data_IF_062413669267
#
_entry.id   IF_062413669267
#
_cell.length_a   1.000
_cell.length_b   1.000
_cell.length_c   1.000
_cell.angle_alpha   90.00
_cell.angle_beta   90.00
_cell.angle_gamma   90.00
#
_symmetry.space_group_name_H-M   'P 1'
#
loop_
_entity.id
_entity.type
_entity.pdbx_description
1 polymer ?
#
# COMPACT_ATOMS: atom_id res chain seq x y z
N UNK A 1 37.89 6.79 52.60
CA UNK A 1 37.79 6.57 51.37
C UNK A 1 38.76 6.98 50.64
N UNK A 2 39.75 6.62 49.58
CA UNK A 2 40.54 7.53 49.01
C UNK A 2 39.64 8.00 47.65
N UNK A 3 40.10 9.12 47.41
CA UNK A 3 39.57 10.12 46.60
C UNK A 3 39.72 8.99 44.99
N UNK A 4 40.34 8.68 44.96
CA UNK A 4 40.47 7.77 43.63
C UNK A 4 39.58 6.20 43.58
N UNK A 5 39.31 6.32 44.46
CA UNK A 5 38.45 5.19 44.61
C UNK A 5 36.69 5.57 44.26
N UNK A 6 36.67 6.73 45.13
CA UNK A 6 35.06 7.17 44.52
C UNK A 6 35.35 7.72 43.40
N UNK A 7 36.11 8.22 42.84
CA UNK A 7 36.14 8.48 41.12
C UNK A 7 36.19 7.27 39.97
N UNK A 8 36.73 6.19 40.86
CA UNK A 8 36.84 4.56 40.12
C UNK A 8 34.70 4.31 39.82
N UNK A 9 34.18 4.33 40.96
CA UNK A 9 33.41 3.86 41.30
C UNK A 9 32.21 4.74 40.71
N UNK A 10 32.28 5.80 40.51
CA UNK A 10 31.50 7.05 39.49
C UNK A 10 31.73 6.37 38.12
N UNK A 11 32.97 6.33 37.84
CA UNK A 11 33.03 6.66 36.28
C UNK A 11 31.95 5.31 36.00
N UNK A 12 32.44 4.11 36.71
CA UNK A 12 31.84 2.63 36.70
C UNK A 12 30.23 2.73 36.67
N UNK A 13 29.81 3.63 37.21
CA UNK A 13 28.15 4.08 37.34
C UNK A 13 27.77 4.64 36.34
N UNK A 14 28.52 5.96 35.97
CA UNK A 14 28.44 6.61 34.42
C UNK A 14 28.25 5.64 33.07
N UNK A 15 29.08 4.95 33.11
CA UNK A 15 29.56 4.16 32.02
C UNK A 15 28.60 3.45 32.04
N UNK A 16 27.83 2.69 32.91
CA UNK A 16 27.00 1.48 32.91
C UNK A 16 25.13 2.33 33.08
N UNK A 17 25.62 3.58 33.19
CA UNK A 17 24.35 4.37 32.96
C UNK A 17 24.27 4.75 31.40
N UNK A 18 25.36 5.20 30.83
CA UNK A 18 25.22 5.36 29.34
C UNK A 18 25.48 4.27 28.57
N UNK A 19 25.86 2.87 28.81
CA UNK A 19 25.76 1.52 28.00
C UNK A 19 24.15 0.90 27.83
N UNK A 20 23.59 1.50 29.15
CA UNK A 20 21.68 1.29 29.36
C UNK A 20 21.32 2.03 28.51
N UNK A 21 21.43 3.43 28.71
CA UNK A 21 20.75 4.74 27.67
C UNK A 21 21.08 4.15 26.08
N UNK A 22 22.28 3.96 25.93
CA UNK A 22 22.48 3.51 24.50
C UNK A 22 21.42 2.16 23.86
N UNK A 23 22.00 1.14 24.08
CA UNK A 23 20.69 0.24 24.14
C UNK A 23 19.49 0.29 24.01
N UNK A 24 19.02 0.99 24.62
CA UNK A 24 17.72 1.83 25.04
C UNK A 24 17.19 2.06 23.34
N UNK A 25 18.42 3.06 23.32
CA UNK A 25 18.11 4.28 22.16
C UNK A 25 17.95 3.51 20.88
N UNK A 26 19.23 2.32 21.01
CA UNK A 26 19.14 1.60 19.85
C UNK A 26 18.20 0.64 19.15
N UNK A 27 17.67 -0.03 20.33
CA UNK A 27 16.51 -1.26 20.09
C UNK A 27 15.22 -0.10 19.36
N UNK A 28 15.03 1.09 19.93
CA UNK A 28 13.85 2.14 19.43
C UNK A 28 14.50 2.38 17.71
N UNK A 29 16.01 2.30 17.86
CA UNK A 29 15.94 3.20 16.50
C UNK A 29 15.92 1.92 15.88
N UNK A 30 16.11 0.64 15.86
CA UNK A 30 15.61 -0.72 14.91
C UNK A 30 14.67 -1.16 14.97
N UNK A 31 13.89 -0.72 16.00
CA UNK A 31 12.42 -1.40 15.81
C UNK A 31 11.76 0.03 14.56
N UNK A 32 11.78 1.30 15.11
CA UNK A 32 11.65 2.06 13.92
C UNK A 32 12.41 2.14 12.55
N UNK A 33 12.96 1.66 12.61
CA UNK A 33 13.71 1.21 11.00
C UNK A 33 13.21 0.55 10.25
N UNK A 34 12.73 -0.84 10.80
CA UNK A 34 11.77 -1.89 10.82
C UNK A 34 10.51 -1.41 10.40
N UNK A 35 9.47 -0.49 10.91
CA UNK A 35 8.22 -0.03 10.69
C UNK A 35 8.51 1.03 9.30
N UNK A 36 9.41 1.71 9.28
CA UNK A 36 9.48 2.24 8.01
C UNK A 36 9.66 1.64 6.98
N UNK A 37 10.88 0.65 6.88
CA UNK A 37 10.61 0.17 5.94
C UNK A 37 9.77 -0.84 5.38
N UNK A 38 8.92 -1.54 6.13
CA UNK A 38 7.79 -1.78 6.23
C UNK A 38 6.46 -1.20 5.52
N UNK A 39 6.61 0.17 5.99
CA UNK A 39 5.61 0.73 5.41
C UNK A 39 5.81 1.44 4.33
N UNK A 40 7.45 1.58 3.98
CA UNK A 40 7.83 1.72 2.60
C UNK A 40 6.96 0.71 1.45
N UNK A 41 7.84 -0.26 2.05
CA UNK A 41 7.36 -1.37 1.00
C UNK A 41 5.55 -1.56 0.88
N UNK A 42 5.06 -1.46 1.87
CA UNK A 42 3.41 -1.90 1.72
C UNK A 42 3.11 -0.91 0.72
N UNK A 43 2.99 0.76 0.93
CA UNK A 43 3.02 1.53 0.21
C UNK A 43 3.37 1.38 -1.39
N UNK A 44 4.63 1.23 -1.85
CA UNK A 44 4.90 0.86 -2.82
C UNK A 44 4.00 -0.32 -3.50
N UNK A 45 3.70 -1.15 -2.80
CA UNK A 45 2.82 -2.30 -3.39
C UNK A 45 1.55 -2.24 -3.49
N UNK A 46 1.00 -0.97 -2.92
CA UNK A 46 -0.56 -0.56 -3.27
C UNK A 46 -0.58 0.58 -4.49
N UNK A 47 0.43 1.10 -4.50
CA UNK A 47 0.64 2.16 -5.59
C UNK A 47 0.77 1.26 -7.06
N UNK A 48 1.84 0.04 -7.11
CA UNK A 48 2.16 -1.01 -7.95
C UNK A 48 0.73 -1.45 -8.34
N UNK A 49 -0.02 -1.90 -7.24
CA UNK A 49 -1.74 -2.59 -7.28
C UNK A 49 -2.52 -2.01 -7.67
N UNK A 50 -2.77 -0.49 -7.75
CA UNK A 50 -3.45 0.20 -8.63
C UNK A 50 -3.08 0.43 -10.01
N UNK A 51 -1.77 0.54 -10.43
CA UNK A 51 -1.31 0.33 -11.84
C UNK A 51 -1.50 -1.12 -12.59
N UNK A 52 -1.84 -2.09 -11.34
CA UNK A 52 -1.85 -3.42 -12.17
C UNK A 52 -3.58 -3.51 -12.49
N UNK A 53 -4.26 -3.20 -11.73
CA UNK A 53 -5.81 -3.20 -11.83
C UNK A 53 -6.02 -2.26 -12.81
N UNK A 54 -5.86 -1.42 -13.34
CA UNK A 54 -6.23 -0.47 -14.64
C UNK A 54 -5.13 -1.11 -15.80
N UNK A 55 -4.24 -2.11 -15.31
CA UNK A 55 -3.57 -2.92 -16.98
C UNK A 55 -4.55 -4.25 -16.97
N UNK A 56 -4.77 -4.45 -16.16
CA UNK A 56 -6.03 -5.44 -16.03
C UNK A 56 -7.08 -5.13 -16.77
N UNK A 57 -7.93 -4.22 -16.56
CA UNK A 57 -9.11 -3.64 -17.00
C UNK A 57 -9.11 -2.44 -17.98
N UNK A 58 -8.09 -2.95 -18.86
CA UNK A 58 -7.73 -1.50 -19.91
C UNK A 58 -8.66 -2.33 -21.12
N UNK A 59 -9.06 -1.79 -21.72
CA UNK A 59 -10.43 -1.57 -22.70
C UNK A 59 -9.37 -2.18 -24.02
N UNK A 60 -8.27 -2.06 -24.54
CA UNK A 60 -7.96 -1.99 -25.58
C UNK A 60 -7.19 -3.39 -25.52
N UNK A 61 -7.29 -4.94 -26.45
CA UNK A 61 -6.87 -6.16 -26.22
C UNK A 61 -6.06 -6.67 -27.10
N UNK A 62 -5.07 -7.62 -27.18
CA UNK A 62 -4.69 -8.26 -28.22
C UNK A 62 -5.48 -8.98 -29.10
N UNK A 63 -5.27 -9.68 -30.16
CA UNK A 63 -6.06 -10.33 -31.00
C UNK A 63 -6.39 -12.23 -30.54
N UNK A 64 -4.53 -12.31 -29.43
CA UNK A 64 -4.78 -13.84 -29.10
C UNK A 64 -5.18 -13.53 -27.61
N UNK A 65 -5.20 -12.45 -27.05
CA UNK A 65 -5.90 -12.42 -26.06
C UNK A 65 -6.66 -13.57 -25.20
N UNK A 66 -6.89 -13.95 -23.89
CA UNK A 66 -8.21 -14.93 -23.68
C UNK A 66 -7.89 -16.30 -24.31
N UNK A 67 -7.32 -16.58 -25.28
CA UNK A 67 -7.03 -17.94 -26.20
C UNK A 67 -5.74 -19.01 -25.19
N UNK A 68 -5.82 -18.90 -24.25
CA UNK A 68 -4.82 -19.37 -23.07
C UNK A 68 -5.86 -20.81 -22.59
N UNK A 69 -7.03 -20.93 -22.61
CA UNK A 69 -7.64 -21.89 -22.07
C UNK A 69 -8.04 -22.76 -22.70
N UNK A 70 -8.21 -24.01 -22.12
CA UNK A 70 -8.64 -25.30 -22.64
C UNK A 70 -10.12 -24.83 -23.09
N UNK A 71 -10.40 -25.60 -24.34
CA UNK A 71 -11.79 -25.19 -24.78
C UNK A 71 -12.10 -26.80 -24.65
N UNK A 72 -13.62 -26.76 -23.84
CA UNK A 72 -14.58 -27.73 -23.27
C UNK A 72 -15.22 -28.55 -24.44
N UNK A 73 -15.27 -30.02 -24.13
CA UNK A 73 -15.66 -30.73 -25.01
C UNK A 73 -16.39 -30.83 -26.14
N UNK A 74 -17.63 -29.86 -25.31
CA UNK A 74 -18.69 -29.32 -25.82
C UNK A 74 -18.92 -27.79 -26.36
N UNK A 75 -18.27 -27.29 -25.95
CA UNK A 75 -18.27 -25.67 -26.66
C UNK A 75 -18.72 -25.77 -27.91
N UNK A 76 -19.97 -24.79 -28.06
CA UNK A 76 -20.06 -24.29 -29.67
C UNK A 76 -19.24 -23.34 -30.00
N UNK A 77 -18.86 -22.77 -31.48
CA UNK A 77 -17.26 -22.05 -31.71
C UNK A 77 -18.06 -20.23 -31.19
N UNK A 78 -19.19 -20.02 -31.02
CA UNK A 78 -19.61 -19.03 -30.00
C UNK A 78 -19.44 -19.19 -28.85
N UNK A 79 -19.81 -19.93 -28.05
CA UNK A 79 -19.62 -20.21 -26.64
C UNK A 79 -18.23 -20.02 -26.65
N UNK A 80 -16.98 -20.67 -27.21
CA UNK A 80 -15.62 -20.77 -27.14
C UNK A 80 -15.45 -18.95 -27.05
N UNK A 81 -15.69 -18.50 -27.96
CA UNK A 81 -15.16 -17.36 -28.35
C UNK A 81 -15.73 -16.11 -27.16
N UNK A 82 -17.03 -16.03 -26.71
CA UNK A 82 -17.15 -15.64 -25.37
C UNK A 82 -16.82 -15.66 -23.65
N UNK A 83 -16.30 -17.22 -23.91
CA UNK A 83 -15.42 -17.65 -22.88
C UNK A 83 -14.10 -17.23 -22.92
N UNK A 84 -13.69 -17.24 -23.79
CA UNK A 84 -12.30 -16.63 -24.05
C UNK A 84 -12.31 -15.06 -24.30
N UNK A 85 -13.04 -14.26 -24.43
CA UNK A 85 -12.92 -13.24 -24.08
C UNK A 85 -13.16 -12.77 -22.96
N UNK A 86 -14.09 -13.17 -21.90
CA UNK A 86 -14.31 -13.36 -20.93
C UNK A 86 -12.77 -13.53 -20.00
N UNK A 87 -11.96 -14.66 -20.27
CA UNK A 87 -10.77 -14.95 -20.27
C UNK A 87 -9.97 -14.34 -19.84
N UNK A 88 -9.74 -13.07 -20.67
CA UNK A 88 -8.83 -11.94 -20.60
C UNK A 88 -8.59 -11.22 -19.72
N UNK A 89 -9.38 -11.14 -18.58
CA UNK A 89 -9.22 -10.90 -17.19
C UNK A 89 -8.14 -11.87 -16.34
N UNK A 90 -8.69 -13.10 -17.00
CA UNK A 90 -7.64 -14.19 -15.59
C UNK A 90 -6.27 -14.04 -16.20
N UNK A 91 -6.32 -13.97 -17.40
CA UNK A 91 -4.85 -14.02 -18.26
C UNK A 91 -3.97 -12.75 -17.70
N UNK A 92 -4.35 -11.46 -17.52
CA UNK A 92 -4.31 -10.43 -17.01
C UNK A 92 -3.67 -10.36 -15.62
N UNK A 93 -4.64 -10.71 -14.75
CA UNK A 93 -4.44 -11.29 -13.33
C UNK A 93 -3.58 -11.74 -13.06
N UNK A 94 -2.85 -13.19 -13.89
CA UNK A 94 -2.52 -13.80 -13.57
C UNK A 94 -1.06 -13.48 -14.05
N UNK A 95 -0.43 -12.07 -14.78
CA UNK A 95 0.56 -11.52 -14.84
C UNK A 95 1.05 -10.38 -14.05
N UNK A 96 -0.09 -10.61 -13.01
CA UNK A 96 0.42 -9.80 -11.65
C UNK A 96 0.46 -10.61 -9.96
N UNK A 97 0.17 -11.83 -10.57
CA UNK A 97 -0.27 -12.85 -9.58
C UNK A 97 0.85 -13.15 -8.24
N UNK A 98 2.36 -12.11 -8.48
CA UNK A 98 3.09 -12.45 -8.01
C UNK A 98 3.27 -11.11 -6.59
N UNK A 99 2.78 -9.83 -7.10
CA UNK A 99 2.30 -9.26 -6.86
C UNK A 99 1.21 -9.36 -5.61
N UNK A 100 0.24 -9.72 -6.20
CA UNK A 100 -1.29 -9.71 -5.08
C UNK A 100 -0.53 -10.91 -4.44
N UNK A 101 0.04 -11.60 -4.50
CA UNK A 101 0.70 -13.07 -3.71
C UNK A 101 1.44 -12.27 -2.76
N UNK A 102 2.48 -11.30 -2.55
CA UNK A 102 3.62 -10.59 -1.97
C UNK A 102 2.56 -9.65 -1.46
N UNK A 103 1.46 -8.94 -1.88
CA UNK A 103 0.48 -8.18 -0.81
C UNK A 103 -0.32 -9.29 0.21
N UNK A 104 -0.70 -10.63 -0.39
CA UNK A 104 -1.24 -11.15 0.77
C UNK A 104 0.00 -11.78 1.95
N UNK A 105 0.60 -12.08 1.41
CA UNK A 105 1.95 -12.86 2.62
C UNK A 105 2.37 -11.42 3.17
N UNK A 106 2.62 -10.16 3.23
CA UNK A 106 3.39 -8.99 4.03
C UNK A 106 1.93 -8.44 4.90
N UNK A 107 0.78 -8.48 4.46
CA UNK A 107 -0.34 -8.16 5.18
C UNK A 107 -0.24 -8.46 6.74
N UNK A 108 0.11 -9.56 7.11
CA UNK A 108 0.01 -10.48 8.23
C UNK A 108 1.29 -9.72 9.61
N UNK A 109 2.39 -9.45 8.73
CA UNK A 109 3.59 -8.83 8.96
C UNK A 109 2.77 -7.06 9.03
N UNK A 110 2.26 -6.65 8.53
CA UNK A 110 1.82 -4.92 8.60
C UNK A 110 0.80 -5.59 9.74
N UNK A 111 0.29 -6.20 9.93
CA UNK A 111 -1.03 -5.98 11.40
C UNK A 111 -0.03 -6.19 12.38
N UNK A 112 1.03 -6.83 12.29
CA UNK A 112 1.60 -7.70 13.84
C UNK A 112 2.18 -6.53 14.05
N UNK A 113 3.28 -5.57 13.63
CA UNK A 113 3.57 -4.46 13.53
C UNK A 113 2.49 -2.93 13.99
N UNK A 114 1.19 -3.06 13.07
CA UNK A 114 0.69 -1.76 13.34
C UNK A 114 -0.70 -2.14 13.57
N UNK A 115 -1.12 -3.06 13.94
CA UNK A 115 -2.23 -3.98 14.46
C UNK A 115 -3.60 -4.08 13.77
N UNK A 116 -4.33 -5.14 14.16
CA UNK A 116 -5.29 -5.87 13.17
C UNK A 116 -5.88 -4.73 11.93
N UNK A 117 -6.13 -3.59 12.75
CA UNK A 117 -7.42 -3.06 11.80
C UNK A 117 -6.10 -2.36 10.62
N UNK A 118 -5.51 -2.14 10.71
CA UNK A 118 -4.56 -1.87 9.87
C UNK A 118 -4.38 -2.87 8.34
N UNK A 119 -4.85 -4.06 8.78
CA UNK A 119 -4.81 -4.83 7.92
C UNK A 119 -6.49 -4.64 6.89
N UNK A 120 -7.07 -3.49 7.31
CA UNK A 120 -8.27 -3.97 6.57
C UNK A 120 -7.94 -2.83 4.93
N UNK A 121 -7.48 -1.99 4.38
CA UNK A 121 -7.05 -1.77 3.19
C UNK A 121 -6.69 -2.95 2.06
N UNK A 122 -5.80 -4.25 2.74
CA UNK A 122 -5.66 -5.14 2.05
C UNK A 122 -6.42 -6.48 1.99
N UNK A 123 -7.28 -6.39 2.92
CA UNK A 123 -9.02 -7.01 2.76
C UNK A 123 -9.98 -6.60 1.66
N UNK A 124 -9.66 -5.29 1.88
CA UNK A 124 -10.89 -4.52 0.67
C UNK A 124 -10.58 -4.49 -0.51
N UNK A 125 -9.01 -4.29 -0.76
CA UNK A 125 -8.48 -4.28 -2.51
C UNK A 125 -8.64 -5.92 -2.69
N UNK A 126 -8.83 -6.69 -1.66
CA UNK A 126 -8.95 -8.52 -2.11
C UNK A 126 -10.51 -8.64 -2.56
N UNK A 127 -10.80 -7.85 -1.85
CA UNK A 127 -12.59 -8.04 -2.10
C UNK A 127 -12.77 -7.15 -3.75
N UNK A 128 -12.24 -6.38 -4.04
CA UNK A 128 -12.18 -5.71 -5.39
C UNK A 128 -11.85 -6.44 -6.48
N UNK A 129 -10.68 -7.31 -6.18
CA UNK A 129 -10.05 -8.67 -7.12
C UNK A 129 -10.86 -9.35 -7.48
N UNK A 130 -11.44 -10.04 -6.46
CA UNK A 130 -12.44 -11.37 -6.33
C UNK A 130 -13.87 -10.57 -7.01
N UNK A 131 -14.60 -9.41 -6.96
CA UNK A 131 -15.27 -8.43 -7.61
C UNK A 131 -15.06 -8.81 -8.66
N UNK A 132 -13.89 -8.14 -9.62
CA UNK A 132 -13.23 -8.27 -10.68
C UNK A 132 -13.85 -9.31 -12.03
N UNK A 133 -12.78 -10.79 -10.84
CA UNK A 133 -13.05 -12.19 -11.35
C UNK A 133 -14.35 -13.00 -11.36
N UNK A 134 -14.87 -12.51 -10.44
CA UNK A 134 -16.51 -12.40 -10.50
C UNK A 134 -17.24 -12.13 -11.05
N UNK A 135 -17.61 -10.94 -12.00
CA UNK A 135 -17.93 -10.24 -13.06
C UNK A 135 -17.25 -10.59 -14.66
N UNK A 136 -16.35 -11.55 -14.65
CA UNK A 136 -15.44 -11.99 -15.63
C UNK A 136 -16.30 -13.26 -15.78
N UNK A 137 -16.22 -13.92 -14.88
CA UNK A 137 -16.99 -15.63 -15.03
C UNK A 137 -18.50 -15.44 -15.27
N UNK A 138 -19.38 -14.21 -15.10
CA UNK A 138 -20.66 -13.62 -15.17
C UNK A 138 -20.99 -13.57 -16.53
N UNK A 139 -20.10 -12.72 -17.33
CA UNK A 139 -20.08 -12.25 -18.34
C UNK A 139 -20.01 -13.46 -18.77
N UNK A 140 -18.88 -14.36 -19.04
CA UNK A 140 -18.36 -15.59 -19.83
C UNK A 140 -20.08 -16.10 -19.82
N UNK A 141 -20.60 -16.58 -18.99
CA UNK A 141 -21.91 -17.21 -19.38
C UNK A 141 -22.99 -16.02 -20.10
N UNK A 142 -22.78 -14.77 -19.99
CA UNK A 142 -24.03 -14.01 -20.49
C UNK A 142 -23.80 -13.71 -21.78
N UNK A 143 -22.59 -13.36 -22.20
CA UNK A 143 -22.20 -12.95 -23.50
C UNK A 143 -22.13 -14.76 -24.37
N UNK A 144 -21.99 -15.91 -23.45
CA UNK A 144 -22.26 -17.17 -24.70
C UNK A 144 -23.74 -17.39 -24.88
N UNK A 145 -24.58 -16.56 -24.04
CA UNK A 145 -26.02 -16.66 -24.05
C UNK A 145 -26.89 -15.40 -25.22
N UNK A 146 -27.23 -16.29 -26.95
CA UNK A 146 -27.48 -15.71 -28.20
C UNK A 146 -28.43 -14.69 -27.54
N UNK A 147 -28.37 -13.51 -28.14
CA UNK A 147 -29.42 -12.82 -28.35
C UNK A 147 -30.64 -13.01 -28.86
N UNK A 148 -30.86 -13.76 -29.39
CA UNK A 148 -32.43 -13.88 -30.18
C UNK A 148 -33.39 -15.29 -29.53
N UNK A 149 -33.01 -15.64 -28.22
CA UNK A 149 -33.67 -16.90 -27.33
C UNK A 149 -34.73 -15.59 -26.39
N UNK A 150 -34.50 -14.76 -26.09
CA UNK A 150 -35.65 -14.11 -25.07
C UNK A 150 -36.73 -14.55 -25.39
N UNK A 151 -37.97 -14.71 -24.59
CA UNK A 151 -39.39 -15.27 -24.63
C UNK A 151 -40.29 -13.68 -24.64
N UNK A 152 -39.57 -12.46 -24.63
CA UNK A 152 -39.99 -10.93 -24.31
C UNK A 152 -38.59 -10.09 -23.74
N UNK A 153 -39.31 -8.64 -24.60
CA UNK A 153 -38.46 -7.87 -24.52
C UNK A 153 -38.30 -7.41 -23.49
N UNK A 154 -38.77 -7.44 -21.96
CA UNK A 154 -38.35 -7.14 -21.08
C UNK A 154 -37.20 -8.07 -20.38
N UNK A 155 -36.67 -9.40 -20.61
CA UNK A 155 -36.36 -9.95 -20.06
C UNK A 155 -34.55 -9.60 -21.36
N UNK A 156 -34.77 -9.64 -22.25
CA UNK A 156 -33.54 -9.21 -23.02
C UNK A 156 -33.18 -7.66 -22.34
N UNK A 157 -33.76 -6.86 -22.35
CA UNK A 157 -33.27 -5.35 -21.55
C UNK A 157 -32.91 -5.30 -20.33
N UNK A 158 -33.58 -6.72 -18.98
CA UNK A 158 -32.89 -7.27 -18.03
C UNK A 158 -31.45 -7.80 -18.47
N UNK A 159 -31.38 -8.34 -19.37
CA UNK A 159 -29.91 -9.26 -19.78
C UNK A 159 -28.58 -7.95 -20.35
N UNK A 160 -29.37 -6.96 -20.81
CA UNK A 160 -28.86 -6.21 -21.35
C UNK A 160 -28.14 -5.44 -20.42
N UNK A 161 -28.66 -4.92 -19.39
CA UNK A 161 -28.65 -4.16 -18.31
C UNK A 161 -27.56 -4.83 -17.82
N UNK A 162 -27.78 -6.42 -17.15
CA UNK A 162 -27.03 -7.48 -16.33
C UNK A 162 -25.39 -7.15 -17.22
N UNK A 163 -25.50 -7.08 -18.50
CA UNK A 163 -23.98 -6.85 -19.23
C UNK A 163 -23.59 -5.74 -18.95
N UNK A 164 -24.68 -5.00 -18.96
CA UNK A 164 -23.46 -3.13 -18.99
C UNK A 164 -23.05 -3.25 -17.58
N UNK A 165 -23.74 -3.55 -16.18
CA UNK A 165 -22.97 -3.80 -15.06
C UNK A 165 -21.99 -3.99 -14.87
N UNK A 166 -21.71 -5.77 -15.18
CA UNK A 166 -20.78 -6.61 -15.17
C UNK A 166 -19.43 -5.70 -16.23
N UNK A 167 -20.03 -5.31 -17.31
CA UNK A 167 -18.88 -4.66 -18.44
C UNK A 167 -17.97 -3.24 -17.83
N UNK A 168 -18.80 -2.34 -16.71
CA UNK A 168 -18.37 -1.54 -15.96
C UNK A 168 -17.60 -1.98 -14.73
N UNK A 169 -17.76 -3.22 -14.31
CA UNK A 169 -16.56 -4.24 -13.38
C UNK A 169 -15.63 -4.52 -14.20
N UNK A 170 -15.40 -5.26 -15.07
CA UNK A 170 -14.63 -6.00 -15.98
C UNK A 170 -13.77 -4.95 -17.02
N UNK A 171 -14.14 -3.61 -17.48
CA UNK A 171 -13.51 -2.48 -18.00
C UNK A 171 -12.97 -1.20 -17.15
N UNK A 172 -12.47 -0.86 -17.66
CA UNK A 172 -11.89 0.69 -17.29
C UNK A 172 -13.37 1.47 -18.18
N UNK A 173 -14.27 2.07 -17.26
CA UNK A 173 -15.27 2.58 -17.84
C UNK A 173 -15.10 4.42 -17.85
N UNK A 174 -15.97 5.39 -17.96
CA UNK A 174 -15.68 6.26 -18.51
C UNK A 174 -15.64 6.51 -16.93
N UNK A 175 -15.30 7.86 -16.43
CA UNK A 175 -14.66 8.25 -14.71
C UNK A 175 -16.34 8.45 -14.05
N UNK A 176 -17.26 8.70 -14.24
CA UNK A 176 -18.57 8.72 -14.13
C UNK A 176 -19.37 7.68 -14.04
N UNK A 177 -18.97 5.94 -14.45
CA UNK A 177 -19.58 5.45 -14.53
C UNK A 177 -18.59 4.14 -13.53
N UNK A 178 -17.53 4.41 -13.85
CA UNK A 178 -16.22 3.35 -12.78
C UNK A 178 -16.50 3.00 -11.44
N UNK A 179 -16.91 1.71 -10.85
CA UNK A 179 -17.29 1.27 -9.52
C UNK A 179 -16.07 0.66 -8.99
N UNK A 180 -15.12 0.89 -9.46
CA UNK A 180 -13.75 0.19 -8.87
C UNK A 180 -12.94 1.31 -8.88
N UNK A 181 -12.25 2.00 -9.82
CA UNK A 181 -11.54 2.50 -9.56
C UNK A 181 -11.56 3.62 -8.01
N UNK A 182 -12.41 4.15 -8.05
CA UNK A 182 -13.06 4.73 -6.63
C UNK A 182 -12.59 4.01 -5.79
N UNK A 183 -12.86 2.77 -5.55
CA UNK A 183 -12.72 1.98 -4.73
C UNK A 183 -11.37 1.55 -4.53
N UNK A 184 -10.53 1.54 -5.36
CA UNK A 184 -9.14 1.57 -5.72
C UNK A 184 -8.27 2.35 -5.13
N UNK A 185 -8.79 3.64 -5.36
CA UNK A 185 -8.49 4.75 -4.79
C UNK A 185 -8.51 5.41 -3.18
N UNK A 186 -9.28 4.18 -3.15
CA UNK A 186 -9.92 4.70 -1.65
C UNK A 186 -9.55 3.61 -0.67
N UNK A 187 -8.52 2.36 -1.17
CA UNK A 187 -7.64 1.70 -0.69
C UNK A 187 -6.36 2.52 -0.62
N UNK A 188 -5.73 3.34 -1.48
CA UNK A 188 -4.52 3.85 -1.86
C UNK A 188 -4.62 5.12 -0.36
N UNK A 189 -6.01 5.84 -0.27
CA UNK A 189 -6.14 7.02 0.54
C UNK A 189 -5.31 6.06 1.91
N UNK A 190 -6.27 4.87 2.56
CA UNK A 190 -6.68 4.32 3.54
C UNK A 190 -5.34 4.12 3.82
N UNK A 191 -4.42 3.17 2.98
CA UNK A 191 -3.25 3.01 2.99
C UNK A 191 -2.06 3.97 3.32
N UNK A 192 -2.39 5.14 2.54
CA UNK A 192 -1.18 6.67 2.54
C UNK A 192 -1.12 6.80 4.50
N UNK A 193 -2.61 7.22 4.57
CA UNK A 193 -2.81 7.70 6.34
C UNK A 193 -2.30 6.93 7.20
N UNK A 194 -1.90 5.55 6.87
CA UNK A 194 -1.51 4.60 8.15
C UNK A 194 0.36 4.59 7.48
N UNK A 195 0.57 4.51 6.59
CA UNK A 195 1.87 4.60 6.23
C UNK A 195 3.13 5.74 6.11
N UNK A 196 1.93 6.98 5.28
CA UNK A 196 2.75 8.32 5.32
C UNK A 196 3.21 8.96 6.64
N UNK A 197 2.42 8.78 7.94
CA UNK A 197 2.77 9.10 9.19
C UNK A 197 4.17 8.63 9.73
N UNK A 198 4.06 7.50 9.50
CA UNK A 198 5.49 6.76 10.09
C UNK A 198 6.75 7.08 8.94
N UNK A 199 6.79 7.24 7.35
CA UNK A 199 7.38 7.63 6.99
C UNK A 199 7.91 8.84 7.03
N UNK A 200 7.13 9.63 7.46
CA UNK A 200 7.49 11.46 7.52
C UNK A 200 7.82 11.91 8.73
N UNK A 201 7.55 11.21 9.61
CA UNK A 201 7.88 11.61 11.06
C UNK A 201 9.46 11.57 11.30
N UNK A 202 10.26 10.91 10.51
CA UNK A 202 11.96 11.13 10.53
C UNK A 202 12.24 12.42 10.05
N UNK A 203 11.44 13.02 9.38
CA UNK A 203 11.71 14.74 9.17
C UNK A 203 11.60 15.48 10.48
N UNK A 204 10.59 15.31 10.99
CA UNK A 204 10.22 15.65 12.46
C UNK A 204 11.21 15.82 13.58
N UNK A 205 11.65 14.49 13.83
CA UNK A 205 12.87 14.35 14.72
C UNK A 205 13.78 15.28 14.24
N UNK A 206 14.38 15.00 13.21
CA UNK A 206 15.63 15.78 12.36
C UNK A 206 15.71 17.07 12.77
N UNK A 207 14.19 17.97 12.40
CA UNK A 207 13.82 19.41 12.62
C UNK A 207 13.95 19.62 14.17
N UNK A 208 13.34 18.93 15.07
CA UNK A 208 12.76 19.50 16.52
C UNK A 208 15.10 19.24 17.22
N UNK A 209 15.54 17.63 16.89
CA UNK A 209 16.82 17.71 17.22
C UNK A 209 17.77 19.07 16.62
N UNK A 210 17.55 19.31 15.14
CA UNK A 210 18.19 20.42 14.33
C UNK A 210 18.34 21.97 14.78
N UNK A 211 17.12 22.21 15.31
CA UNK A 211 16.34 23.69 15.75
C UNK A 211 16.83 23.70 17.63
N UNK A 212 16.88 22.95 18.06
CA UNK A 212 16.87 22.99 19.80
C UNK A 212 18.19 22.73 20.48
N UNK A 213 19.18 22.58 19.73
CA UNK A 213 20.36 22.26 20.08
C UNK A 213 21.14 23.20 19.59
N UNK A 214 21.24 23.49 18.25
CA UNK A 214 22.05 24.45 17.56
C UNK A 214 21.43 25.86 18.47
N UNK A 215 20.02 26.42 18.60
CA UNK A 215 19.98 27.86 18.74
C UNK A 215 20.07 28.09 20.66
N UNK A 216 20.24 26.93 21.60
CA UNK A 216 21.00 26.80 22.89
C UNK A 216 22.56 26.75 22.89
N UNK A 217 22.98 26.39 21.57
CA UNK A 217 24.66 26.76 22.06
C UNK A 217 24.70 27.82 21.16
N UNK A 218 23.74 28.38 20.47
CA UNK A 218 24.60 29.71 19.90
C UNK A 218 23.98 30.94 20.97
N UNK A 219 22.71 30.56 21.95
CA UNK A 219 22.72 31.52 22.75
C UNK A 219 23.66 31.67 23.95
N UNK A 220 24.15 30.02 24.30
CA UNK A 220 25.21 30.04 25.14
C UNK A 220 26.66 30.82 24.31
N UNK A 221 27.27 30.24 23.93
CA UNK A 221 28.65 31.12 22.95
C UNK A 221 28.07 32.80 23.15
N UNK A 222 27.00 33.24 22.21
CA UNK A 222 26.97 34.79 22.59
C UNK A 222 27.01 35.14 23.54
N UNK A 223 26.07 34.62 24.39
CA UNK A 223 26.15 35.01 26.40
C UNK A 223 27.56 34.99 26.68
N UNK A 224 28.61 33.82 26.56
CA UNK A 224 29.63 33.96 26.76
C UNK A 224 30.97 34.92 26.15
N UNK A 225 30.13 35.23 24.80
CA UNK A 225 31.00 36.48 24.14
C UNK A 225 30.69 38.05 24.65
N UNK A 226 29.92 38.19 25.11
CA UNK A 226 29.43 39.30 25.40
C UNK A 226 30.20 39.73 27.06
N UNK A 227 29.92 38.27 27.79
CA UNK A 227 30.74 38.50 28.71
C UNK A 227 32.16 38.51 29.27
N UNK A 228 32.82 38.33 28.31
CA UNK A 228 34.42 38.66 28.17
C UNK A 228 34.64 39.82 27.50
N UNK A 229 34.05 40.81 26.67
CA UNK A 229 34.13 41.59 25.53
C UNK A 229 33.95 42.82 27.18
N UNK A 230 32.78 42.97 27.55
CA UNK A 230 32.48 43.36 29.45
C UNK A 230 32.95 43.80 30.54
N UNK A 231 34.35 42.49 30.22
CA UNK A 231 35.68 42.18 31.44
C UNK A 231 36.65 42.96 30.90
N UNK A 232 36.77 43.47 29.69
CA UNK A 232 38.06 43.89 28.96
C UNK A 232 37.99 45.78 28.66
N UNK A 233 36.33 45.46 29.13
CA UNK A 233 36.02 47.11 29.07
C UNK A 233 36.44 48.03 30.73
N UNK A 234 36.44 47.60 31.24
CA UNK A 234 36.49 47.32 33.35
C UNK A 234 38.05 47.48 33.61
N UNK A 235 38.82 47.11 33.24
CA UNK A 235 39.85 47.11 33.65
C UNK A 235 41.24 48.11 33.14
#
# INVERSE_FOLDING_TARGET
MSFSVFLKDLSVIVASCTAIYGIGSWRREYVGKKEVELAEEVLCLFYEARDAVQHIRNIFSNANEGSSRKKGENESPEQKEAYDRAYVLFERFNTHIDLFNKMHSVRYRFMAHFGTDAGKPFEDFRRILNTMQASAQALARAWARNYGHFRTDKKEEEHYDFIKKQENIFWEGLPEEDTIKPKVEKCIDEIEKICRPIIDNKSLIYLIVNSHMFKRLSETIANKANSADAKKQRG
#
